data_IF_956316738006
#
_entry.id   IF_956316738006
#
_cell.length_a   1.000
_cell.length_b   1.000
_cell.length_c   1.000
_cell.angle_alpha   90.00
_cell.angle_beta   90.00
_cell.angle_gamma   90.00
#
_symmetry.space_group_name_H-M   'P 1'
#
loop_
_entity.id
_entity.type
_entity.pdbx_description
1 polymer ?
#
# COMPACT_ATOMS: atom_id res chain seq x y z
N UNK A 1 -20.89 50.72 54.15
CA UNK A 1 -19.18 49.75 53.10
C UNK A 1 -20.56 49.11 52.59
N UNK A 2 -21.69 48.65 52.33
CA UNK A 2 -22.81 48.21 52.03
C UNK A 2 -23.04 48.10 50.23
N UNK A 3 -23.01 49.34 49.75
CA UNK A 3 -23.11 49.93 48.28
C UNK A 3 -21.88 49.23 47.26
N UNK A 4 -20.77 49.05 47.69
CA UNK A 4 -20.11 48.97 46.73
C UNK A 4 -19.51 47.32 46.59
N UNK A 5 -20.06 46.54 47.69
CA UNK A 5 -20.41 45.10 47.88
C UNK A 5 -21.33 44.38 46.90
N UNK A 6 -22.62 45.17 46.80
CA UNK A 6 -23.83 44.80 45.85
C UNK A 6 -23.29 44.35 44.41
N UNK A 7 -22.55 45.25 44.22
CA UNK A 7 -21.82 45.41 42.21
C UNK A 7 -21.06 44.43 42.28
N UNK A 8 -20.00 43.59 43.09
CA UNK A 8 -19.12 43.36 42.85
C UNK A 8 -19.58 41.57 42.41
N UNK A 9 -20.71 40.99 43.31
CA UNK A 9 -20.71 39.39 42.52
C UNK A 9 -21.59 39.60 41.38
N UNK A 10 -21.87 40.75 40.54
CA UNK A 10 -22.66 40.49 39.34
C UNK A 10 -21.41 41.11 38.61
N UNK A 11 -20.13 41.38 38.59
CA UNK A 11 -19.03 41.33 38.17
C UNK A 11 -18.59 40.49 38.14
N UNK A 12 -18.46 39.44 39.20
CA UNK A 12 -17.71 38.49 39.33
C UNK A 12 -17.96 37.16 38.45
N UNK A 13 -19.78 37.46 38.45
CA UNK A 13 -20.54 36.41 37.71
C UNK A 13 -20.04 36.56 35.84
N UNK A 14 -20.36 37.56 35.75
CA UNK A 14 -19.72 37.89 34.51
C UNK A 14 -18.24 37.37 33.77
N UNK A 15 -17.40 37.70 34.81
CA UNK A 15 -15.73 37.13 34.58
C UNK A 15 -16.01 35.75 34.84
N UNK A 16 -16.74 35.17 35.55
CA UNK A 16 -17.01 33.73 35.52
C UNK A 16 -17.44 33.27 34.54
N UNK A 17 -18.30 33.91 33.76
CA UNK A 17 -18.47 33.22 32.47
C UNK A 17 -17.79 33.49 31.35
N UNK A 18 -17.15 34.38 31.40
CA UNK A 18 -15.54 34.80 30.73
C UNK A 18 -15.02 34.21 29.97
N UNK A 19 -14.32 34.01 31.47
CA UNK A 19 -13.47 32.76 31.68
C UNK A 19 -13.65 31.43 31.61
N UNK A 20 -15.24 30.83 31.68
CA UNK A 20 -15.50 29.74 31.20
C UNK A 20 -16.02 29.33 30.04
N UNK A 21 -16.76 30.54 28.91
CA UNK A 21 -16.04 30.58 27.70
C UNK A 21 -15.38 30.62 27.42
N UNK A 22 -14.01 30.96 27.53
CA UNK A 22 -12.68 31.41 26.72
C UNK A 22 -12.08 29.96 27.40
N UNK A 23 -12.05 29.07 28.26
CA UNK A 23 -11.47 27.87 28.32
C UNK A 23 -12.50 27.09 27.49
N UNK A 24 -13.95 26.61 27.68
CA UNK A 24 -14.47 25.48 26.64
C UNK A 24 -13.73 26.08 25.36
N UNK A 25 -14.16 27.36 24.70
CA UNK A 25 -12.96 27.38 23.77
C UNK A 25 -11.83 26.79 23.07
N UNK A 26 -10.90 26.78 24.09
CA UNK A 26 -9.19 26.37 23.86
C UNK A 26 -10.03 24.52 24.26
N UNK A 27 -10.89 24.16 25.22
CA UNK A 27 -10.99 22.92 25.20
C UNK A 27 -11.70 21.84 23.93
N UNK A 28 -12.33 23.16 23.30
CA UNK A 28 -12.93 22.74 22.04
C UNK A 28 -11.93 22.43 21.13
N UNK A 29 -11.12 23.40 20.53
CA UNK A 29 -10.18 23.94 19.74
C UNK A 29 -9.31 22.31 20.07
N UNK A 30 -8.77 22.09 21.17
CA UNK A 30 -8.02 21.29 21.16
C UNK A 30 -8.36 19.56 21.31
N UNK A 31 -9.98 19.50 21.34
CA UNK A 31 -10.51 18.42 20.80
C UNK A 31 -10.63 17.97 19.36
N UNK A 32 -11.08 19.35 19.10
CA UNK A 32 -11.13 19.26 17.28
C UNK A 32 -9.63 18.53 17.12
N UNK A 33 -8.65 19.49 17.34
CA UNK A 33 -7.31 18.90 16.91
C UNK A 33 -7.35 17.56 16.88
N UNK A 34 -7.50 17.32 18.65
CA UNK A 34 -6.79 15.60 18.53
C UNK A 34 -7.78 14.66 17.87
N UNK A 35 -9.31 15.24 17.43
CA UNK A 35 -10.14 14.66 16.55
C UNK A 35 -9.54 14.42 15.14
N UNK A 36 -8.99 15.34 14.26
CA UNK A 36 -8.07 15.63 13.32
C UNK A 36 -6.82 14.55 12.71
N UNK A 37 -6.46 14.47 14.41
CA UNK A 37 -5.25 13.38 14.23
C UNK A 37 -5.39 12.24 14.43
N UNK A 38 -6.74 11.96 15.04
CA UNK A 38 -6.94 10.31 15.09
C UNK A 38 -7.87 10.17 13.69
N UNK A 39 -8.25 10.86 12.93
CA UNK A 39 -8.92 10.50 11.87
C UNK A 39 -7.47 10.86 10.77
N UNK A 40 -6.50 11.38 10.80
CA UNK A 40 -5.68 11.14 9.71
C UNK A 40 -4.87 9.61 9.99
N UNK A 41 -4.74 9.81 11.19
CA UNK A 41 -3.28 8.08 12.33
C UNK A 41 -4.38 7.07 10.97
N UNK A 42 -5.71 7.40 11.78
CA UNK A 42 -6.63 6.19 11.28
C UNK A 42 -6.93 5.75 9.77
N UNK A 43 -7.01 6.95 8.99
CA UNK A 43 -7.20 6.78 7.69
C UNK A 43 -5.79 6.40 6.94
N UNK A 44 -4.61 6.65 7.86
CA UNK A 44 -3.09 6.87 6.86
C UNK A 44 -2.75 5.36 7.46
N UNK A 45 -3.00 4.63 8.02
CA UNK A 45 -2.48 3.55 8.99
C UNK A 45 -2.24 2.42 7.68
N UNK A 46 -3.25 2.60 6.81
CA UNK A 46 -3.16 1.16 5.70
C UNK A 46 -1.79 1.82 4.68
N UNK A 47 -1.42 2.78 4.24
CA UNK A 47 -0.68 3.26 3.78
C UNK A 47 0.47 3.00 3.98
N UNK A 48 1.04 2.05 5.09
CA UNK A 48 1.91 1.55 5.91
C UNK A 48 2.10 -0.45 5.66
N UNK A 49 1.04 -0.46 5.11
CA UNK A 49 0.52 -1.95 4.36
C UNK A 49 0.82 -2.27 3.63
N UNK A 50 1.68 -3.12 2.53
CA UNK A 50 1.96 -3.48 1.46
C UNK A 50 1.31 -4.95 0.89
N UNK A 51 0.80 -5.50 0.06
CA UNK A 51 0.59 -6.64 -0.43
C UNK A 51 1.28 -6.92 -1.20
N UNK A 52 2.19 -8.20 -1.34
CA UNK A 52 3.34 -9.11 -1.66
C UNK A 52 2.98 -10.53 -2.32
N UNK A 53 2.51 -10.38 -3.56
CA UNK A 53 3.17 -11.74 -3.92
C UNK A 53 4.31 -12.76 -4.34
N UNK A 54 4.25 -13.71 -4.20
CA UNK A 54 4.78 -14.93 -4.45
C UNK A 54 5.07 -15.39 -5.40
N UNK A 55 6.44 -15.16 -6.08
CA UNK A 55 6.70 -16.10 -7.59
C UNK A 55 8.00 -16.58 -7.12
N UNK A 56 7.76 -17.87 -8.14
CA UNK A 56 8.65 -18.59 -8.44
C UNK A 56 9.70 -17.97 -9.85
N UNK A 57 10.33 -17.39 -9.83
CA UNK A 57 10.99 -16.98 -10.93
C UNK A 57 12.09 -17.69 -11.62
N UNK A 58 12.45 -17.67 -12.77
CA UNK A 58 13.47 -18.80 -13.21
C UNK A 58 14.51 -17.49 -13.81
N UNK A 59 15.22 -17.42 -12.95
CA UNK A 59 17.36 -16.84 -13.59
C UNK A 59 17.61 -17.14 -14.62
N UNK A 60 16.81 -16.95 -15.55
CA UNK A 60 17.84 -17.48 -16.92
C UNK A 60 18.68 -17.02 -17.58
N UNK A 61 19.87 -17.63 -17.33
CA UNK A 61 21.21 -17.09 -17.62
C UNK A 61 21.54 -17.06 -19.02
N UNK A 62 20.43 -16.86 -20.12
CA UNK A 62 20.70 -16.76 -21.32
C UNK A 62 20.28 -15.32 -21.56
N UNK A 63 18.88 -14.52 -20.54
CA UNK A 63 18.37 -13.55 -20.68
C UNK A 63 18.93 -12.42 -19.55
N UNK A 64 19.88 -12.99 -18.51
CA UNK A 64 20.82 -12.30 -17.82
C UNK A 64 22.03 -12.31 -17.71
N UNK A 65 22.62 -11.25 -18.99
CA UNK A 65 23.68 -11.19 -18.96
C UNK A 65 24.57 -10.33 -17.84
N UNK A 66 25.69 -11.70 -17.46
CA UNK A 66 26.49 -11.28 -15.80
C UNK A 66 27.34 -9.96 -16.10
N UNK A 67 27.71 -9.55 -17.33
CA UNK A 67 28.89 -8.01 -17.68
C UNK A 67 27.87 -7.22 -17.68
N UNK A 68 26.41 -7.13 -17.62
CA UNK A 68 25.71 -5.97 -17.62
C UNK A 68 24.17 -6.88 -16.86
N UNK A 69 24.01 -6.53 -15.90
CA UNK A 69 22.89 -6.51 -15.25
C UNK A 69 21.49 -6.15 -15.21
N UNK A 70 22.09 -4.30 -15.74
CA UNK A 70 21.52 -3.22 -15.87
C UNK A 70 20.35 -3.39 -16.73
N UNK A 71 20.66 -4.18 -18.46
CA UNK A 71 20.05 -4.32 -19.50
C UNK A 71 19.34 -5.40 -19.41
N UNK A 72 19.02 -6.26 -18.29
CA UNK A 72 18.16 -7.51 -17.95
C UNK A 72 16.83 -7.34 -18.42
N UNK A 73 15.85 -7.99 -18.95
CA UNK A 73 14.44 -7.75 -18.87
C UNK A 73 14.06 -8.77 -17.59
N UNK A 74 14.19 -8.16 -16.42
CA UNK A 74 13.63 -8.86 -15.32
C UNK A 74 11.92 -8.54 -15.12
N UNK A 75 10.99 -7.71 -15.61
CA UNK A 75 10.09 -7.42 -15.75
C UNK A 75 9.29 -8.84 -17.03
N UNK A 76 10.11 -9.15 -17.82
CA UNK A 76 9.96 -10.25 -18.67
C UNK A 76 10.13 -11.83 -17.78
N UNK A 77 10.75 -11.76 -16.97
CA UNK A 77 11.29 -12.94 -16.20
C UNK A 77 9.78 -12.84 -14.96
N UNK A 78 9.31 -12.26 -14.59
CA UNK A 78 8.17 -12.02 -13.94
C UNK A 78 7.13 -12.39 -14.53
N UNK A 79 7.01 -11.41 -15.77
CA UNK A 79 5.62 -12.14 -16.91
C UNK A 79 5.56 -13.29 -17.32
N UNK A 80 7.27 -14.24 -17.41
CA UNK A 80 7.18 -16.08 -17.22
C UNK A 80 6.48 -16.43 -16.43
N UNK A 81 6.82 -15.92 -15.42
CA UNK A 81 6.92 -16.40 -14.23
C UNK A 81 5.32 -16.66 -13.63
N UNK A 82 4.43 -15.76 -13.98
CA UNK A 82 3.20 -15.43 -14.24
C UNK A 82 2.40 -16.17 -15.13
N UNK A 83 2.81 -16.17 -16.17
CA UNK A 83 2.38 -17.31 -16.93
C UNK A 83 2.44 -18.75 -16.75
N UNK A 84 3.57 -18.94 -16.11
CA UNK A 84 3.33 -20.28 -15.32
C UNK A 84 2.09 -20.48 -14.47
N UNK A 85 2.48 -19.41 -13.69
CA UNK A 85 1.28 -19.70 -12.50
C UNK A 85 -0.35 -19.87 -12.60
N UNK A 86 -0.45 -19.31 -14.02
CA UNK A 86 -1.67 -18.77 -14.70
C UNK A 86 -1.84 -19.31 -16.28
N UNK A 87 -1.72 -20.77 -16.19
CA UNK A 87 -1.30 -21.51 -18.01
C UNK A 87 -2.78 -20.99 -18.03
N UNK A 88 -3.46 -21.26 -17.65
CA UNK A 88 -5.32 -21.09 -18.39
C UNK A 88 -5.53 -19.80 -19.29
N UNK A 89 -4.27 -18.95 -18.95
CA UNK A 89 -4.70 -17.19 -19.32
C UNK A 89 -3.81 -17.57 -20.88
N UNK A 90 -5.03 -17.42 -21.61
CA UNK A 90 -4.37 -17.78 -23.57
C UNK A 90 -4.15 -16.20 -24.25
N UNK A 91 -5.83 -15.59 -23.88
CA UNK A 91 -6.36 -14.81 -24.38
C UNK A 91 -4.99 -13.41 -24.68
N UNK A 92 -4.44 -12.31 -25.10
CA UNK A 92 -3.52 -11.11 -25.36
C UNK A 92 -4.30 -10.16 -24.11
N UNK A 93 -5.59 -9.62 -23.96
CA UNK A 93 -6.18 -9.14 -23.28
C UNK A 93 -6.43 -9.68 -21.84
N UNK A 94 -6.29 -10.75 -21.76
CA UNK A 94 -6.61 -11.15 -20.21
C UNK A 94 -4.73 -11.31 -20.02
N UNK A 95 -3.94 -11.65 -20.84
CA UNK A 95 -2.54 -11.70 -20.04
C UNK A 95 -2.07 -10.66 -19.49
N UNK A 96 -2.72 -9.82 -20.31
CA UNK A 96 -2.68 -7.51 -19.95
C UNK A 96 -2.57 -7.29 -18.49
N UNK A 97 -3.95 -7.77 -18.84
CA UNK A 97 -4.77 -7.49 -16.91
C UNK A 97 -4.03 -8.86 -15.95
N UNK A 98 -3.71 -9.95 -16.44
CA UNK A 98 -2.74 -11.14 -15.34
C UNK A 98 -1.46 -10.36 -15.15
N UNK A 99 -0.13 -9.48 -15.74
CA UNK A 99 0.71 -8.44 -15.83
C UNK A 99 0.52 -7.74 -14.41
N UNK A 100 -0.75 -7.14 -14.61
CA UNK A 100 -0.97 -5.70 -13.54
C UNK A 100 -1.75 -6.63 -12.41
N UNK A 101 -1.75 -7.61 -12.02
CA UNK A 101 -1.65 -8.18 -10.95
C UNK A 101 -0.30 -8.06 -10.03
N UNK A 102 1.04 -7.49 -10.54
CA UNK A 102 2.18 -7.31 -9.91
C UNK A 102 2.48 -6.01 -10.47
N UNK A 103 2.95 -5.18 -9.07
CA UNK A 103 3.63 -3.75 -9.37
C UNK A 103 4.57 -3.88 -10.46
N UNK A 104 5.59 -2.80 -11.54
CA UNK A 104 6.10 -2.86 -12.15
C UNK A 104 7.44 -2.60 -11.11
N UNK A 105 7.35 -2.08 -10.13
CA UNK A 105 8.08 -1.71 -8.65
C UNK A 105 9.05 -3.28 -8.31
N UNK A 106 8.18 -4.60 -8.97
CA UNK A 106 8.83 -6.36 -8.65
C UNK A 106 10.26 -6.06 -9.46
N UNK A 107 10.40 -5.70 -10.76
CA UNK A 107 11.14 -5.70 -11.48
C UNK A 107 12.81 -4.44 -10.91
N UNK A 108 12.77 -4.09 -10.23
CA UNK A 108 13.57 -3.49 -9.77
C UNK A 108 13.80 -4.11 -8.46
N UNK A 109 13.07 -4.72 -7.71
CA UNK A 109 13.13 -5.55 -6.63
C UNK A 109 13.88 -6.85 -6.72
N UNK A 110 13.22 -7.31 -8.03
CA UNK A 110 14.01 -8.89 -8.74
C UNK A 110 15.75 -8.23 -9.19
N UNK A 111 15.85 -7.11 -9.91
CA UNK A 111 17.22 -6.63 -10.30
C UNK A 111 17.69 -6.91 -9.39
N UNK A 112 17.50 -6.24 -7.92
CA UNK A 112 18.63 -5.43 -6.86
C UNK A 112 19.05 -6.88 -6.09
N UNK A 113 17.93 -7.95 -6.14
CA UNK A 113 18.20 -9.38 -5.24
C UNK A 113 19.48 -9.81 -6.43
N UNK A 114 19.26 -9.95 -7.61
CA UNK A 114 20.43 -10.38 -8.97
C UNK A 114 21.02 -9.49 -8.37
N UNK A 115 21.46 -8.39 -8.36
CA UNK A 115 22.96 -7.66 -8.34
C UNK A 115 23.62 -7.78 -7.22
N UNK A 116 22.94 -8.60 -6.14
CA UNK A 116 23.33 -8.63 -4.73
C UNK A 116 23.81 -10.13 -4.72
N UNK A 117 23.02 -11.17 -5.41
CA UNK A 117 23.03 -12.26 -5.62
C UNK A 117 23.03 -13.12 -6.80
N UNK A 118 24.15 -13.05 -7.27
CA UNK A 118 24.34 -13.23 -8.51
C UNK A 118 25.07 -14.63 -8.86
N UNK A 119 25.15 -15.65 -7.80
CA UNK A 119 25.23 -17.07 -8.17
C UNK A 119 24.53 -17.68 -7.79
N UNK A 120 22.99 -17.14 -7.96
CA UNK A 120 21.44 -17.74 -8.17
C UNK A 120 21.15 -17.40 -9.77
N UNK A 121 22.15 -16.89 -10.58
CA UNK A 121 21.56 -16.44 -12.01
C UNK A 121 21.97 -18.30 -12.80
N UNK A 122 20.50 -18.45 -13.00
CA UNK A 122 20.62 -19.86 -13.48
C UNK A 122 19.65 -21.02 -12.33
N UNK A 123 19.46 -20.40 -11.56
CA UNK A 123 18.14 -21.24 -10.94
C UNK A 123 17.16 -20.69 -11.11
N UNK A 124 15.98 -21.60 -9.96
CA UNK A 124 14.76 -20.73 -9.78
C UNK A 124 14.52 -20.30 -8.39
N UNK A 125 14.46 -19.16 -8.31
CA UNK A 125 14.10 -18.89 -7.17
C UNK A 125 12.79 -18.11 -6.49
N UNK A 126 12.29 -18.35 -4.93
CA UNK A 126 11.13 -17.88 -4.42
C UNK A 126 11.21 -16.66 -4.00
N UNK A 127 10.54 -15.76 -4.36
CA UNK A 127 10.75 -13.90 -4.07
C UNK A 127 9.40 -13.18 -3.63
N UNK A 128 9.47 -12.82 -2.84
CA UNK A 128 7.97 -11.70 -2.82
C UNK A 128 7.96 -10.57 -3.21
N UNK A 129 7.36 -10.12 -4.30
CA UNK A 129 7.49 -8.81 -4.99
C UNK A 129 5.98 -8.08 -4.88
N UNK A 130 6.14 -6.79 -5.07
CA UNK A 130 4.78 -6.08 -4.87
C UNK A 130 3.66 -6.25 -5.45
N UNK A 131 2.44 -6.25 -5.07
CA UNK A 131 1.30 -6.63 -5.89
C UNK A 131 1.18 -4.95 -6.81
N UNK A 132 0.00 -4.90 -7.63
CA UNK A 132 -0.28 -3.67 -7.96
C UNK A 132 -1.36 -3.30 -7.29
N UNK A 133 -2.00 -1.78 -7.51
CA UNK A 133 -1.70 -0.88 -6.45
C UNK A 133 -3.82 -1.57 -6.50
N UNK A 134 -4.52 -1.80 -7.52
CA UNK A 134 -6.19 -2.12 -7.68
C UNK A 134 -5.58 -3.42 -6.44
N UNK A 135 -5.25 -4.43 -6.82
CA UNK A 135 -4.77 -5.99 -5.85
C UNK A 135 -4.46 -4.94 -4.51
N UNK A 136 -3.45 -4.52 -4.19
CA UNK A 136 -3.39 -3.93 -2.73
C UNK A 136 -4.79 -3.58 -1.92
N UNK A 137 -5.63 -2.52 -3.26
CA UNK A 137 -6.73 -1.97 -2.52
C UNK A 137 -7.77 -3.04 -1.83
N UNK A 138 -8.03 -3.86 -2.76
CA UNK A 138 -8.39 -5.13 -2.45
C UNK A 138 -8.53 -5.75 -1.24
N UNK A 139 -6.77 -5.94 -1.28
CA UNK A 139 -6.34 -6.77 -0.05
C UNK A 139 -6.67 -6.23 1.17
N UNK A 140 -6.71 -4.57 1.23
CA UNK A 140 -6.67 -3.31 2.37
C UNK A 140 -8.64 -3.64 2.31
N UNK A 141 -8.96 -4.03 1.58
CA UNK A 141 -10.86 -3.85 1.75
C UNK A 141 -11.45 -2.75 1.46
N UNK A 142 -10.51 -1.83 0.21
CA UNK A 142 -11.21 -0.92 -0.17
C UNK A 142 -11.63 -1.19 -1.65
N UNK A 143 -11.83 -2.16 -1.78
CA UNK A 143 -12.59 -2.29 -3.20
C UNK A 143 -13.77 -2.97 -3.09
N UNK A 144 -14.65 -3.06 -2.98
CA UNK A 144 -15.67 -4.05 -2.78
C UNK A 144 -15.81 -5.08 -3.54
N UNK A 145 -16.17 -6.21 -2.96
CA UNK A 145 -16.60 -7.48 -3.55
C UNK A 145 -17.97 -7.58 -4.46
N UNK A 146 -18.97 -7.11 -4.19
CA UNK A 146 -20.47 -7.40 -3.78
C UNK A 146 -21.20 -6.34 -4.67
N UNK A 147 -20.20 -5.23 -5.78
CA UNK A 147 -20.96 -4.54 -6.69
C UNK A 147 -20.73 -4.75 -8.24
N UNK A 148 -21.57 -4.25 -9.18
CA UNK A 148 -21.42 -4.11 -10.56
C UNK A 148 -19.92 -5.02 -10.69
N UNK A 149 -19.30 -5.62 -12.20
CA UNK A 149 -17.81 -5.39 -12.72
C UNK A 149 -17.56 -3.98 -13.31
N UNK A 150 -18.43 -3.21 -13.76
CA UNK A 150 -18.12 -1.74 -13.86
C UNK A 150 -18.36 -0.97 -13.13
N UNK A 151 -18.76 -1.43 -11.88
CA UNK A 151 -18.48 -0.15 -10.87
C UNK A 151 -17.33 -0.18 -10.01
N UNK A 152 -16.28 -1.00 -10.08
CA UNK A 152 -15.24 -1.75 -9.88
C UNK A 152 -13.83 -1.38 -10.70
N UNK A 153 -12.96 -1.21 -10.19
CA UNK A 153 -11.44 -0.94 -10.85
C UNK A 153 -10.91 -2.12 -11.58
N UNK A 154 -11.79 -3.65 -10.73
CA UNK A 154 -10.82 -5.10 -10.77
C UNK A 154 -12.28 -5.46 -11.19
N UNK A 155 -11.93 -6.13 -12.99
CA UNK A 155 -12.88 -7.41 -13.21
C UNK A 155 -13.30 -8.91 -12.18
N UNK A 156 -13.81 -9.45 -12.44
CA UNK A 156 -14.52 -11.05 -12.17
C UNK A 156 -13.00 -11.74 -11.98
N UNK A 157 -12.62 -11.66 -13.56
CA UNK A 157 -11.43 -12.61 -13.82
C UNK A 157 -10.50 -12.48 -13.32
N UNK A 158 -9.94 -10.98 -12.58
CA UNK A 158 -8.94 -10.51 -11.82
C UNK A 158 -9.23 -11.15 -10.27
N UNK A 159 -10.51 -11.01 -9.37
CA UNK A 159 -10.80 -11.41 -8.57
C UNK A 159 -10.82 -12.73 -8.58
N UNK A 160 -10.57 -13.35 -9.39
CA UNK A 160 -10.78 -15.18 -9.42
C UNK A 160 -9.13 -15.25 -9.79
N UNK A 161 -8.19 -14.51 -10.04
CA UNK A 161 -6.86 -14.87 -10.14
C UNK A 161 -5.93 -14.54 -8.29
N UNK A 162 -6.76 -13.26 -7.61
CA UNK A 162 -6.47 -12.94 -6.65
C UNK A 162 -6.56 -14.05 -5.42
N UNK A 163 -8.09 -14.56 -5.85
CA UNK A 163 -8.93 -15.45 -4.97
C UNK A 163 -8.10 -16.82 -4.99
N UNK A 164 -7.50 -16.72 -6.13
CA UNK A 164 -6.45 -18.36 -6.21
C UNK A 164 -5.18 -18.03 -5.48
N UNK A 165 -4.52 -16.76 -5.49
CA UNK A 165 -2.97 -16.85 -4.74
C UNK A 165 -3.72 -16.43 -3.29
N UNK A 166 -4.85 -15.84 -3.23
CA UNK A 166 -4.98 -15.80 -1.65
C UNK A 166 -5.30 -17.74 -1.20
N UNK A 167 -5.90 -18.25 -1.74
CA UNK A 167 -6.04 -19.73 -1.65
C UNK A 167 -5.14 -20.88 -1.32
N UNK A 168 -3.88 -20.53 -2.50
CA UNK A 168 -2.80 -20.97 -2.42
C UNK A 168 -1.45 -20.46 -1.38
N UNK A 169 -1.63 -19.57 -0.87
CA UNK A 169 -0.81 -18.82 0.31
C UNK A 169 0.35 -17.89 -0.32
N UNK A 170 0.01 -18.11 -1.81
CA UNK A 170 0.72 -16.93 -2.71
C UNK A 170 0.69 -15.17 -2.55
N UNK A 171 -0.22 -14.67 -1.63
CA UNK A 171 -0.40 -13.42 -1.18
C UNK A 171 -0.56 -12.81 0.00
N UNK A 172 0.15 -11.88 0.51
CA UNK A 172 0.08 -11.44 1.96
C UNK A 172 0.11 -9.99 2.01
N UNK A 173 -0.31 -8.99 3.48
CA UNK A 173 0.04 -7.97 3.16
C UNK A 173 1.17 -7.93 4.56
N UNK A 174 2.10 -6.82 4.25
CA UNK A 174 3.45 -6.98 5.32
C UNK A 174 3.29 -5.19 5.32
N UNK A 175 3.70 -5.15 6.83
CA UNK A 175 4.07 -3.70 6.99
C UNK A 175 5.52 -3.33 6.25
N UNK A 176 5.21 -2.34 5.49
CA UNK A 176 6.02 -1.97 4.62
C UNK A 176 7.43 -1.17 4.98
N UNK A 177 8.11 -0.97 5.94
CA UNK A 177 8.97 -0.76 6.53
C UNK A 177 9.86 0.16 6.12
N UNK A 178 10.24 -0.23 4.62
CA UNK A 178 10.89 0.30 3.52
C UNK A 178 10.83 2.19 3.58
N UNK A 179 9.63 2.35 3.84
CA UNK A 179 8.98 4.06 3.89
C UNK A 179 9.79 4.53 4.91
N UNK A 180 10.33 3.91 5.84
CA UNK A 180 10.96 4.17 7.32
C UNK A 180 12.99 4.51 6.99
N UNK A 181 12.82 3.93 5.98
CA UNK A 181 14.20 3.03 5.92
C UNK A 181 15.10 3.71 4.64
N UNK A 182 14.30 3.77 3.33
CA UNK A 182 14.90 4.28 2.29
C UNK A 182 14.26 5.33 2.02
N UNK A 183 15.32 6.34 1.88
CA UNK A 183 15.46 7.67 1.54
C UNK A 183 15.37 8.85 -0.02
N UNK A 184 15.27 7.54 -0.42
CA UNK A 184 15.26 7.98 -1.94
C UNK A 184 13.88 8.57 -2.33
N UNK A 185 12.82 9.82 -1.81
CA UNK A 185 12.05 10.19 -2.46
C UNK A 185 11.54 11.01 -3.45
N UNK A 186 12.13 10.04 -4.63
CA UNK A 186 12.33 10.48 -5.88
C UNK A 186 11.26 9.75 -6.76
N UNK A 187 11.58 8.61 -6.54
CA UNK A 187 10.21 7.56 -7.41
C UNK A 187 9.60 7.64 -5.89
N UNK A 188 7.86 8.12 -6.38
CA UNK A 188 6.77 7.38 -6.06
C UNK A 188 6.68 6.40 -7.09
N UNK A 189 5.83 5.24 -6.35
CA UNK A 189 5.57 4.16 -7.38
C UNK A 189 4.77 4.66 -8.35
N UNK A 190 5.04 4.16 -9.39
CA UNK A 190 3.90 4.43 -10.67
C UNK A 190 2.79 4.07 -10.44
#
# INVERSE_FOLDING_TARGET
MDIVNKGLAKRYKRERRFRMMGLSAIILSLAFLSLLFISIIANGYTAFEQTMIQLDVHLDAQEIDKENLAAANYLGLIRTSLKKTFPDVKKRRDKRKMYNLVSPGASFMLQDFVMRNRHEIGNTITIWVPADDDVDMLMKGNIKRDVPESERRMNDMQLSWVDKLIASGQIKKVFNTTFFTAGDSREPEP
#
